data_IF_638064259760
#
_entry.id   IF_638064259760
#
_cell.length_a   1.000
_cell.length_b   1.000
_cell.length_c   1.000
_cell.angle_alpha   90.00
_cell.angle_beta   90.00
_cell.angle_gamma   90.00
#
_symmetry.space_group_name_H-M   'P 1'
#
loop_
_entity.id
_entity.type
_entity.pdbx_description
1 polymer ?
#
# COMPACT_ATOMS: atom_id res chain seq x y z
N UNK A 1 20.83 23.19 -8.62
CA UNK A 1 21.73 23.07 -7.23
C UNK A 1 22.07 21.66 -6.70
N UNK A 2 23.20 20.97 -6.44
CA UNK A 2 22.94 19.48 -6.58
C UNK A 2 22.75 19.37 -4.94
N UNK A 3 21.78 18.46 -4.90
CA UNK A 3 21.34 18.01 -3.40
C UNK A 3 22.22 16.94 -2.74
N UNK A 4 22.61 17.49 -1.67
CA UNK A 4 23.43 16.25 -0.84
C UNK A 4 22.45 15.18 -0.69
N UNK A 5 23.36 14.27 -0.93
CA UNK A 5 22.84 12.65 -0.93
C UNK A 5 23.24 12.18 0.12
N UNK A 6 22.70 12.87 1.35
CA UNK A 6 23.61 11.81 3.26
C UNK A 6 22.99 10.79 3.18
N UNK A 7 24.76 9.76 2.75
CA UNK A 7 24.58 8.29 2.09
C UNK A 7 24.52 7.79 3.62
N UNK A 8 24.83 8.57 4.93
CA UNK A 8 24.83 7.04 6.17
C UNK A 8 24.30 8.16 6.91
N UNK A 9 23.14 7.80 7.39
CA UNK A 9 22.76 7.72 8.89
C UNK A 9 22.99 6.50 9.45
N UNK A 10 24.43 6.69 10.40
CA UNK A 10 24.38 5.38 10.96
C UNK A 10 23.68 5.42 12.24
N UNK A 11 23.19 3.76 12.88
CA UNK A 11 22.63 3.29 13.87
C UNK A 11 22.76 4.23 15.25
N UNK A 12 23.20 5.43 14.86
CA UNK A 12 23.29 6.38 16.82
C UNK A 12 22.00 6.82 16.50
N UNK A 13 20.81 6.95 15.83
CA UNK A 13 19.72 7.85 15.89
C UNK A 13 18.86 6.29 16.70
N UNK A 14 19.56 5.33 16.95
CA UNK A 14 18.76 4.08 17.86
C UNK A 14 19.34 4.29 19.15
N UNK A 15 20.74 4.45 19.55
CA UNK A 15 20.82 4.68 20.54
C UNK A 15 20.03 5.80 21.23
N UNK A 16 19.74 6.93 20.81
CA UNK A 16 19.31 8.40 21.39
C UNK A 16 17.68 8.05 22.05
N UNK A 17 17.12 6.82 20.98
CA UNK A 17 15.98 6.36 21.37
C UNK A 17 15.72 5.53 22.43
N UNK A 18 17.34 4.82 22.86
CA UNK A 18 17.35 3.86 24.19
C UNK A 18 17.32 4.36 25.00
N UNK A 19 17.65 5.88 25.40
CA UNK A 19 17.79 6.31 26.72
C UNK A 19 16.53 7.04 26.91
N UNK A 20 15.47 7.06 26.33
CA UNK A 20 13.76 7.26 26.42
C UNK A 20 13.16 5.78 27.00
N UNK A 21 13.59 4.60 26.94
CA UNK A 21 12.94 3.93 27.08
C UNK A 21 13.54 3.14 28.74
N UNK A 22 14.48 4.04 29.11
CA UNK A 22 14.94 4.16 30.63
C UNK A 22 13.84 4.46 31.64
N UNK A 23 13.17 5.22 31.20
CA UNK A 23 11.60 6.06 32.15
C UNK A 23 10.49 5.34 31.22
N UNK A 24 9.92 4.14 32.29
CA UNK A 24 8.68 3.99 32.68
C UNK A 24 7.54 4.16 31.59
N UNK A 25 6.49 3.38 31.43
CA UNK A 25 5.59 4.51 29.77
C UNK A 25 4.66 5.41 30.01
N UNK A 26 5.22 6.25 30.79
CA UNK A 26 4.57 7.50 31.13
C UNK A 26 4.45 8.24 29.35
N UNK A 27 3.66 8.35 28.53
CA UNK A 27 3.32 8.43 27.48
C UNK A 27 3.63 10.02 27.61
N UNK A 28 4.96 10.54 26.98
CA UNK A 28 5.05 11.86 26.96
C UNK A 28 4.64 12.55 25.87
N UNK A 29 3.45 12.59 25.67
CA UNK A 29 2.02 13.50 24.79
C UNK A 29 2.91 15.52 24.91
N UNK A 30 4.12 15.57 24.27
CA UNK A 30 4.12 16.59 24.49
C UNK A 30 3.00 17.99 24.03
N UNK A 31 2.51 18.26 24.63
CA UNK A 31 1.49 19.32 24.34
C UNK A 31 1.68 20.08 24.82
N UNK A 32 2.02 21.46 23.96
CA UNK A 32 2.22 22.75 25.09
C UNK A 32 1.32 23.52 25.25
N UNK A 33 0.80 23.52 26.75
CA UNK A 33 0.06 24.25 27.10
C UNK A 33 -0.43 25.54 26.84
N UNK A 34 -0.17 26.14 26.18
CA UNK A 34 -0.44 27.07 26.22
C UNK A 34 -0.76 27.90 24.45
N UNK A 35 -0.02 26.87 23.74
CA UNK A 35 -0.42 27.35 22.40
C UNK A 35 -1.11 25.88 21.37
N UNK A 36 -2.43 26.23 21.37
CA UNK A 36 -3.55 25.30 20.82
C UNK A 36 -3.28 25.36 19.10
N UNK A 37 -2.94 26.56 18.97
CA UNK A 37 -2.04 26.44 16.99
C UNK A 37 -1.07 25.45 16.87
N UNK A 38 -0.74 24.60 17.68
CA UNK A 38 0.34 23.57 17.66
C UNK A 38 0.55 22.37 18.27
N UNK A 39 0.84 21.58 17.35
CA UNK A 39 0.71 19.91 18.55
C UNK A 39 1.86 18.85 17.83
N UNK A 40 2.32 18.29 18.08
CA UNK A 40 3.36 16.82 18.02
C UNK A 40 2.65 15.81 18.23
N UNK A 41 2.19 14.90 17.17
CA UNK A 41 2.10 13.63 18.21
C UNK A 41 2.95 12.46 17.39
N UNK A 42 3.09 11.71 18.25
CA UNK A 42 4.15 10.08 18.17
C UNK A 42 2.99 9.10 18.05
N UNK A 43 3.81 7.79 17.43
CA UNK A 43 2.66 6.15 17.19
C UNK A 43 3.84 5.73 16.44
N UNK A 44 3.96 4.20 16.74
CA UNK A 44 4.59 3.39 16.19
C UNK A 44 3.60 1.97 16.53
N UNK A 45 4.70 0.96 15.99
CA UNK A 45 4.37 -0.65 16.50
C UNK A 45 6.00 -1.21 16.06
N UNK A 46 6.32 -2.04 17.50
CA UNK A 46 7.13 -2.88 17.40
C UNK A 46 7.02 -4.40 17.46
N UNK A 47 7.10 -4.67 16.62
CA UNK A 47 6.32 -6.09 15.82
C UNK A 47 8.02 -7.15 15.84
N UNK A 48 7.21 -8.60 15.69
CA UNK A 48 8.01 -9.93 15.62
C UNK A 48 7.23 -10.01 14.22
N UNK A 49 8.14 -10.78 13.07
CA UNK A 49 7.30 -11.28 12.01
C UNK A 49 8.34 -12.71 11.71
N UNK A 50 7.49 -13.67 11.68
CA UNK A 50 8.22 -15.43 11.30
C UNK A 50 7.31 -15.63 10.33
N UNK A 51 7.99 -16.44 9.23
CA UNK A 51 7.12 -17.16 8.44
C UNK A 51 7.47 -18.88 8.49
N UNK A 52 7.19 -20.31 7.95
CA UNK A 52 7.22 -21.00 7.59
C UNK A 52 7.97 -21.28 6.24
N UNK A 53 7.93 -20.56 5.63
CA UNK A 53 8.39 -20.53 3.77
C UNK A 53 9.65 -20.42 3.70
N UNK A 54 10.64 -21.44 2.99
CA UNK A 54 11.43 -21.27 2.92
C UNK A 54 11.93 -20.96 0.82
N UNK A 55 10.35 -20.48 0.41
CA UNK A 55 10.45 -20.15 -0.89
C UNK A 55 10.37 -18.87 -1.15
N UNK A 56 8.74 -18.23 -0.33
CA UNK A 56 8.25 -16.95 -0.91
C UNK A 56 8.34 -16.47 0.98
N UNK A 57 8.89 -15.23 0.55
CA UNK A 57 9.19 -14.04 1.40
C UNK A 57 8.43 -13.27 1.75
N UNK A 58 7.78 -13.09 2.66
CA UNK A 58 6.21 -12.32 3.29
C UNK A 58 6.98 -10.25 3.16
N UNK A 59 6.71 -9.68 2.94
CA UNK A 59 6.97 -8.70 2.75
C UNK A 59 5.37 -7.14 3.19
N UNK A 60 5.40 -6.47 4.37
CA UNK A 60 4.63 -5.65 4.57
C UNK A 60 4.13 -4.97 3.01
N UNK A 61 4.80 -4.45 2.32
CA UNK A 61 4.14 -3.65 1.29
C UNK A 61 5.10 -3.86 0.14
N UNK A 62 4.85 -3.30 -0.91
CA UNK A 62 5.91 -3.82 -2.18
C UNK A 62 6.90 -2.66 -2.17
N UNK A 63 7.30 -1.82 -1.50
CA UNK A 63 8.24 -0.91 -1.12
C UNK A 63 9.13 -1.88 0.15
N UNK A 64 8.94 -3.07 0.65
CA UNK A 64 9.43 -3.41 1.98
C UNK A 64 10.96 -4.07 1.29
N UNK A 65 12.35 -3.94 2.28
CA UNK A 65 13.11 -4.31 1.53
C UNK A 65 13.40 -5.97 2.30
N UNK A 66 13.16 -5.90 3.84
CA UNK A 66 13.46 -7.10 4.23
C UNK A 66 12.43 -7.79 3.78
N UNK A 67 12.45 -9.39 3.43
CA UNK A 67 11.43 -10.22 3.32
C UNK A 67 11.89 -11.20 4.31
N UNK A 68 10.80 -12.26 4.97
CA UNK A 68 10.23 -12.88 6.26
C UNK A 68 10.31 -14.60 5.41
N UNK A 69 11.52 -15.14 6.02
CA UNK A 69 11.70 -16.36 5.33
C UNK A 69 11.65 -17.25 6.60
N UNK A 70 11.68 -18.37 6.32
CA UNK A 70 11.57 -19.48 7.62
C UNK A 70 12.99 -19.99 8.45
N UNK A 71 13.85 -19.12 8.15
CA UNK A 71 15.42 -19.18 8.23
C UNK A 71 15.63 -17.71 9.32
N UNK A 72 14.51 -17.02 9.54
CA UNK A 72 14.60 -15.61 10.15
C UNK A 72 13.26 -15.74 11.31
N UNK A 73 13.64 -14.35 11.52
CA UNK A 73 12.69 -13.96 13.01
C UNK A 73 12.97 -12.27 12.26
N UNK A 74 12.16 -11.41 12.01
CA UNK A 74 11.85 -10.19 11.31
C UNK A 74 11.82 -9.02 12.49
N UNK A 75 12.05 -8.21 12.71
CA UNK A 75 11.44 -7.14 13.26
C UNK A 75 11.12 -6.06 12.60
N UNK A 76 11.97 -5.56 11.43
CA UNK A 76 11.87 -4.38 10.49
C UNK A 76 10.27 -4.32 9.59
N UNK A 77 10.05 -5.60 9.41
CA UNK A 77 8.45 -5.59 8.41
C UNK A 77 7.45 -5.30 8.39
N UNK A 78 7.53 -5.58 10.12
CA UNK A 78 5.53 -4.88 10.51
C UNK A 78 6.21 -3.46 11.52
N UNK A 79 7.55 -3.59 12.05
CA UNK A 79 7.61 -2.42 12.75
C UNK A 79 7.55 -0.92 12.16
N UNK A 80 7.21 0.15 12.31
CA UNK A 80 7.17 1.44 11.98
C UNK A 80 6.96 2.20 13.73
N UNK A 81 7.92 3.82 13.18
CA UNK A 81 7.87 5.15 14.28
C UNK A 81 7.20 6.09 13.37
N UNK A 82 6.24 7.12 13.80
CA UNK A 82 5.80 8.31 12.74
C UNK A 82 5.67 9.35 13.90
N UNK A 83 5.77 10.05 13.50
CA UNK A 83 5.26 11.63 13.99
C UNK A 83 4.56 12.48 13.10
N UNK A 84 3.71 13.26 13.89
CA UNK A 84 2.84 14.21 13.05
C UNK A 84 2.65 15.42 13.79
N UNK A 85 2.91 16.58 12.79
CA UNK A 85 3.12 18.03 13.12
C UNK A 85 1.51 18.44 13.05
N UNK A 86 1.22 19.07 13.51
CA UNK A 86 0.13 19.59 13.35
C UNK A 86 0.01 21.57 13.36
N UNK A 87 -0.35 22.66 12.95
CA UNK A 87 -0.03 23.84 12.72
C UNK A 87 -2.03 24.29 12.45
N UNK A 88 -2.58 25.35 13.37
CA UNK A 88 -3.99 25.62 13.49
C UNK A 88 -3.47 26.87 13.91
N UNK A 89 -3.52 27.86 13.10
CA UNK A 89 -3.45 29.34 13.26
C UNK A 89 -4.70 30.04 13.73
N UNK A 90 -5.62 29.58 13.38
CA UNK A 90 -7.16 29.72 13.04
C UNK A 90 -8.05 28.31 12.56
N UNK A 91 -9.39 28.92 12.99
CA UNK A 91 -10.51 27.93 12.49
C UNK A 91 -10.49 27.43 11.06
N UNK A 92 -9.78 28.52 10.05
CA UNK A 92 -10.05 28.34 8.54
C UNK A 92 -8.48 27.96 7.99
N UNK A 93 -7.39 27.53 8.33
CA UNK A 93 -6.44 26.75 8.43
C UNK A 93 -5.76 26.12 9.11
N UNK A 94 -5.26 24.96 8.47
CA UNK A 94 -4.65 23.81 9.37
C UNK A 94 -3.95 23.20 8.13
N UNK A 95 -2.05 22.80 8.40
CA UNK A 95 -1.27 22.52 8.02
C UNK A 95 -0.48 21.21 8.47
N UNK A 96 -1.03 20.47 7.67
CA UNK A 96 -0.39 18.83 8.50
C UNK A 96 0.94 18.36 7.64
N UNK A 97 2.27 17.68 8.35
CA UNK A 97 2.95 17.07 8.06
C UNK A 97 3.19 15.89 8.79
N UNK A 98 3.46 14.68 8.23
CA UNK A 98 3.61 13.28 8.89
C UNK A 98 4.33 12.75 8.22
N UNK A 99 5.32 12.08 9.24
CA UNK A 99 6.89 11.20 8.73
C UNK A 99 6.43 9.98 9.05
N UNK A 100 6.67 8.96 8.85
CA UNK A 100 6.76 7.50 9.14
C UNK A 100 8.31 6.88 8.48
N UNK A 101 9.36 6.37 9.63
CA UNK A 101 10.44 5.24 9.79
C UNK A 101 9.57 3.80 9.31
N UNK A 102 10.06 3.29 8.27
CA UNK A 102 9.69 1.55 8.20
C UNK A 102 10.91 1.12 7.03
N UNK A 103 10.49 -0.26 6.71
CA UNK A 103 11.28 -0.98 6.36
C UNK A 103 11.63 -0.38 4.50
N UNK A 104 12.06 0.73 4.54
CA UNK A 104 12.57 1.31 3.37
C UNK A 104 13.96 0.36 2.28
N UNK A 105 13.81 0.22 1.50
CA UNK A 105 14.82 0.08 0.57
C UNK A 105 15.99 1.00 0.49
N UNK A 106 15.36 2.27 -0.01
CA UNK A 106 16.42 3.19 0.35
C UNK A 106 16.07 4.66 0.97
N UNK A 107 15.96 4.65 2.09
CA UNK A 107 15.47 6.31 3.13
C UNK A 107 16.01 7.34 2.62
N UNK A 108 15.19 8.26 2.31
CA UNK A 108 15.34 9.16 2.06
C UNK A 108 14.23 10.35 2.94
N UNK A 109 14.56 11.81 3.10
CA UNK A 109 13.22 12.89 3.71
C UNK A 109 12.28 12.49 2.91
N UNK A 110 12.10 12.28 1.72
CA UNK A 110 11.33 11.95 0.62
C UNK A 110 10.36 10.95 0.60
N UNK A 111 10.99 9.79 1.00
CA UNK A 111 10.34 8.41 1.27
C UNK A 111 9.41 8.46 2.90
N UNK A 112 10.32 9.34 3.76
CA UNK A 112 9.80 9.37 4.70
C UNK A 112 8.92 10.07 5.10
N UNK A 113 8.65 11.29 4.60
CA UNK A 113 7.14 12.25 3.87
C UNK A 113 6.00 11.44 3.42
N UNK A 114 5.02 11.07 4.36
CA UNK A 114 3.86 10.53 4.07
C UNK A 114 2.93 11.35 3.15
N UNK A 115 2.92 12.44 4.33
CA UNK A 115 2.00 13.38 3.68
C UNK A 115 2.34 14.55 4.37
N UNK A 116 2.26 16.30 3.37
CA UNK A 116 2.25 17.23 3.96
C UNK A 116 1.66 18.21 3.05
N UNK A 117 0.15 18.65 3.72
CA UNK A 117 -0.58 19.50 2.88
C UNK A 117 -0.99 20.62 3.76
N UNK A 118 -1.85 22.09 3.12
CA UNK A 118 -2.30 22.70 3.80
C UNK A 118 -3.90 22.77 3.60
N UNK A 119 -4.58 22.96 4.67
CA UNK A 119 -6.42 22.81 4.42
C UNK A 119 -6.73 23.82 4.76
N UNK A 120 -7.61 24.53 3.98
CA UNK A 120 -8.16 25.88 4.30
C UNK A 120 -9.82 25.47 4.62
N UNK A 121 -10.57 25.94 5.32
CA UNK A 121 -12.01 25.75 5.32
C UNK A 121 -12.71 27.04 5.04
N UNK A 122 -13.22 26.72 3.93
CA UNK A 122 -14.02 28.04 3.29
C UNK A 122 -15.01 28.67 3.73
N UNK A 123 -15.95 27.40 3.90
CA UNK A 123 -17.25 27.72 4.35
C UNK A 123 -17.20 26.26 5.28
N UNK A 124 -18.87 26.47 6.16
CA UNK A 124 -19.09 25.19 7.15
C UNK A 124 -19.25 23.72 6.48
N UNK A 125 -18.85 23.19 6.49
CA UNK A 125 -18.92 21.72 5.56
C UNK A 125 -17.79 21.73 4.12
N UNK A 126 -17.66 22.92 3.39
CA UNK A 126 -16.45 22.64 2.65
C UNK A 126 -14.80 22.88 2.73
N UNK A 127 -14.26 22.24 2.43
CA UNK A 127 -12.62 22.77 2.68
C UNK A 127 -11.91 22.19 1.20
N UNK A 128 -10.90 22.93 1.33
CA UNK A 128 -9.72 22.67 0.07
C UNK A 128 -8.35 22.59 0.52
N UNK A 129 -8.13 21.47 0.30
CA UNK A 129 -6.46 20.55 0.84
C UNK A 129 -5.91 20.91 -0.28
N UNK A 130 -4.51 21.30 -0.47
CA UNK A 130 -3.50 21.47 -1.14
C UNK A 130 -2.02 20.47 -0.58
N UNK A 131 -1.29 20.19 -1.72
CA UNK A 131 0.16 19.66 -1.04
C UNK A 131 0.27 17.82 -1.37
N UNK A 132 0.63 17.26 -0.67
CA UNK A 132 0.92 15.48 -0.72
C UNK A 132 -0.02 15.72 0.10
N UNK A 133 -1.03 14.69 -0.34
CA UNK A 133 -2.10 14.21 0.38
C UNK A 133 -2.08 12.49 0.51
N UNK A 134 -2.65 11.94 1.38
CA UNK A 134 -2.81 10.73 1.95
C UNK A 134 -4.07 10.04 0.43
N UNK A 135 -3.85 8.83 0.04
CA UNK A 135 -5.22 8.39 -0.57
C UNK A 135 -6.73 7.99 0.02
N UNK A 136 -6.99 8.84 0.11
CA UNK A 136 -8.72 8.35 0.81
C UNK A 136 -9.70 7.92 0.17
N UNK A 137 -9.45 6.82 -0.03
CA UNK A 137 -10.54 5.65 -1.14
C UNK A 137 -10.65 4.40 -0.03
N UNK A 138 -9.81 3.91 0.88
CA UNK A 138 -10.09 2.76 1.86
C UNK A 138 -10.53 3.05 3.17
N UNK A 139 -11.39 3.01 3.65
CA UNK A 139 -11.66 2.54 5.34
C UNK A 139 -10.73 2.68 5.85
N UNK A 140 -9.56 2.50 5.90
CA UNK A 140 -7.99 2.49 7.11
C UNK A 140 -7.04 3.40 6.36
N UNK A 141 -7.58 4.22 5.05
CA UNK A 141 -6.63 5.12 4.65
C UNK A 141 -5.55 6.01 5.01
N UNK A 142 -6.86 6.76 6.19
CA UNK A 142 -5.92 7.91 7.13
C UNK A 142 -5.19 6.96 7.92
N UNK A 143 -5.46 6.24 8.35
CA UNK A 143 -4.44 4.95 9.32
C UNK A 143 -4.02 3.96 9.57
N UNK A 144 -3.78 3.61 8.18
CA UNK A 144 -2.89 2.18 7.51
C UNK A 144 -1.31 1.84 8.14
N UNK A 145 -0.58 3.26 8.44
CA UNK A 145 0.37 3.32 9.49
C UNK A 145 0.57 3.91 10.97
N UNK A 146 -1.22 3.47 11.40
CA UNK A 146 -1.42 3.72 12.78
C UNK A 146 -1.92 2.54 13.68
N UNK A 147 -0.96 1.80 13.96
CA UNK A 147 -1.37 0.08 14.00
C UNK A 147 -2.58 0.25 15.40
N UNK A 148 -2.16 1.15 16.38
CA UNK A 148 -3.31 1.14 16.98
C UNK A 148 -4.78 1.28 16.80
N UNK A 149 -4.66 1.86 15.60
CA UNK A 149 -6.19 2.20 15.05
C UNK A 149 -7.10 0.98 14.63
N UNK A 150 -6.10 0.21 13.94
CA UNK A 150 -6.98 -1.18 13.68
C UNK A 150 -7.04 -2.52 14.42
N UNK A 151 -7.51 -3.49 14.27
CA UNK A 151 -7.59 -4.71 14.94
C UNK A 151 -6.49 -5.97 14.36
N UNK A 152 -6.15 -6.01 13.76
CA UNK A 152 -5.19 -6.51 13.05
C UNK A 152 -3.75 -6.05 13.20
N UNK A 153 -2.82 -7.06 13.11
CA UNK A 153 -1.07 -6.33 13.04
C UNK A 153 -0.66 -5.72 11.88
N UNK A 154 -1.35 -5.52 10.88
CA UNK A 154 -0.89 -5.04 9.66
C UNK A 154 -2.37 -5.12 8.82
N UNK A 155 -2.48 -3.96 8.26
CA UNK A 155 -3.57 -3.93 6.96
C UNK A 155 -3.43 -5.03 5.96
N UNK A 156 -4.49 -5.74 5.37
CA UNK A 156 -4.82 -7.01 4.94
C UNK A 156 -4.23 -6.60 3.67
N UNK A 157 -3.34 -8.16 3.41
CA UNK A 157 -2.24 -8.46 2.54
C UNK A 157 -3.03 -8.59 1.31
N UNK A 158 -4.33 -9.15 1.04
CA UNK A 158 -4.97 -9.32 -0.14
C UNK A 158 -5.42 -8.06 -0.34
N UNK A 159 -5.72 -7.14 -0.34
CA UNK A 159 -6.80 -5.49 -0.39
C UNK A 159 -6.05 -4.26 -0.37
N UNK A 160 -5.23 -4.30 0.65
CA UNK A 160 -4.33 -2.83 0.45
C UNK A 160 -3.05 -2.73 -0.50
N UNK A 161 -2.37 -3.46 -0.49
CA UNK A 161 -1.67 -3.44 -1.64
C UNK A 161 -1.69 -3.49 -2.77
N UNK A 162 -3.17 -3.90 -3.58
CA UNK A 162 -3.59 -3.15 -4.51
C UNK A 162 -3.39 -2.34 -5.01
N UNK A 163 -3.38 -1.11 -4.21
CA UNK A 163 -3.02 0.37 -4.50
C UNK A 163 -1.63 0.13 -4.20
N UNK A 164 -1.40 0.60 -5.52
CA UNK A 164 0.59 0.91 -5.47
C UNK A 164 1.04 1.71 -5.46
N UNK A 165 0.25 3.02 -4.70
CA UNK A 165 0.88 4.48 -4.78
C UNK A 165 0.36 4.48 -3.05
N UNK A 166 0.99 5.35 -2.41
CA UNK A 166 0.38 5.89 -0.93
C UNK A 166 -0.10 7.03 -0.48
N UNK A 167 -0.04 7.97 -1.75
CA UNK A 167 -0.05 9.82 -1.62
C UNK A 167 -0.69 10.12 -3.03
N UNK A 168 -0.99 11.57 -3.47
CA UNK A 168 -0.86 12.16 -4.37
C UNK A 168 -0.11 13.14 -4.17
N UNK A 169 0.05 14.03 -4.75
CA UNK A 169 0.77 15.59 -4.78
C UNK A 169 -0.11 16.25 -5.69
N UNK A 170 -1.31 17.47 -4.85
CA UNK A 170 -2.14 18.00 -5.40
C UNK A 170 -3.42 18.76 -4.92
N UNK A 171 -4.71 18.79 -5.50
CA UNK A 171 -6.02 19.47 -4.84
C UNK A 171 -6.68 18.33 -4.37
N UNK A 172 -7.38 18.44 -3.04
CA UNK A 172 -8.57 17.79 -2.82
C UNK A 172 -9.26 18.41 -2.15
N UNK A 173 -10.82 18.64 -3.02
CA UNK A 173 -12.07 19.33 -2.72
C UNK A 173 -13.41 18.54 -1.51
N UNK A 174 -13.27 18.83 -0.32
CA UNK A 174 -14.12 18.16 0.36
C UNK A 174 -15.43 18.90 0.51
N UNK A 175 -16.38 17.76 0.74
CA UNK A 175 -17.71 18.57 1.29
C UNK A 175 -18.63 17.93 2.15
N UNK A 176 -19.05 17.94 3.58
CA UNK A 176 -19.46 17.14 4.39
C UNK A 176 -20.62 18.08 4.87
N UNK A 177 -21.77 17.34 4.52
CA UNK A 177 -23.30 17.67 5.47
C UNK A 177 -23.61 16.53 6.31
N UNK A 178 -24.06 16.97 7.53
CA UNK A 178 -24.74 16.23 8.69
C UNK A 178 -26.43 16.47 8.15
N UNK A 179 -26.97 15.68 8.41
CA UNK A 179 -28.70 15.45 8.28
C UNK A 179 -29.26 14.59 9.09
N UNK A 180 -30.68 14.66 8.95
CA UNK A 180 -30.73 14.13 10.21
C UNK A 180 -30.87 12.57 9.81
N UNK A 181 -30.41 11.72 8.25
CA UNK A 181 -30.19 10.51 7.94
C UNK A 181 -28.97 10.05 8.38
N UNK A 182 -28.04 11.08 8.59
CA UNK A 182 -26.16 11.06 8.88
C UNK A 182 -25.78 12.14 8.33
N UNK A 183 -24.01 11.63 8.50
CA UNK A 183 -23.33 12.34 7.96
C UNK A 183 -23.07 12.22 6.35
N UNK A 184 -22.97 12.81 5.92
CA UNK A 184 -22.42 12.59 4.19
C UNK A 184 -21.18 13.61 3.81
N UNK A 185 -20.38 12.92 3.18
CA UNK A 185 -18.79 13.45 2.96
C UNK A 185 -18.53 12.87 1.22
N UNK A 186 -18.48 13.78 0.35
CA UNK A 186 -17.94 13.77 -0.70
C UNK A 186 -16.58 14.74 -0.84
N UNK A 187 -15.86 13.32 -1.30
CA UNK A 187 -14.08 14.21 -1.41
C UNK A 187 -13.86 13.68 -2.88
N UNK A 188 -13.07 15.55 -3.95
CA UNK A 188 -13.03 14.73 -4.90
C UNK A 188 -11.50 15.59 -5.02
N UNK A 189 -10.60 14.56 -5.50
CA UNK A 189 -9.37 14.79 -5.97
C UNK A 189 -8.61 14.69 -7.41
N UNK A 190 -7.46 15.59 -7.54
CA UNK A 190 -6.71 15.67 -8.69
C UNK A 190 -5.28 15.86 -8.36
N UNK A 191 -4.00 15.50 -8.86
CA UNK A 191 -2.65 15.47 -8.97
C UNK A 191 -1.82 13.88 -9.28
N UNK A 192 -0.63 14.34 -8.83
CA UNK A 192 0.61 13.24 -9.28
C UNK A 192 0.90 12.42 -8.44
N UNK A 193 1.66 11.14 -8.77
CA UNK A 193 2.29 10.25 -7.71
C UNK A 193 3.61 9.56 -8.34
N UNK A 194 4.72 9.22 -7.56
CA UNK A 194 5.67 8.19 -8.31
C UNK A 194 5.36 7.28 -6.98
N UNK A 195 6.30 6.02 -7.75
CA UNK A 195 6.07 5.09 -6.89
C UNK A 195 7.92 4.68 -7.44
N UNK A 196 8.53 3.88 -6.75
CA UNK A 196 9.62 3.06 -6.63
C UNK A 196 9.72 2.08 -6.53
N UNK A 197 9.85 0.88 -7.22
CA UNK A 197 10.04 -0.56 -7.46
C UNK A 197 11.46 -0.87 -6.91
N UNK A 198 12.01 -1.80 -6.28
CA UNK A 198 12.83 -2.53 -6.23
C UNK A 198 13.10 -4.06 -6.61
N UNK A 199 13.26 -4.41 -8.13
CA UNK A 199 13.50 -5.63 -8.38
C UNK A 199 15.15 -6.02 -8.18
N UNK A 200 15.09 -6.76 -7.96
CA UNK A 200 16.52 -7.68 -7.12
C UNK A 200 17.32 -7.99 -8.15
N UNK A 201 16.83 -7.49 -9.41
CA UNK A 201 17.93 -7.96 -11.00
C UNK A 201 17.93 -6.24 -11.44
N UNK A 202 17.53 -5.25 -10.97
CA UNK A 202 17.20 -4.32 -11.71
C UNK A 202 17.71 -2.97 -11.02
N UNK A 203 18.20 -2.02 -11.40
CA UNK A 203 18.36 -0.56 -10.76
C UNK A 203 16.72 -0.34 -10.44
N UNK A 204 16.63 0.64 -9.53
CA UNK A 204 15.47 0.93 -8.75
C UNK A 204 14.61 1.56 -10.18
N UNK A 205 13.15 1.25 -10.33
CA UNK A 205 12.78 1.50 -11.43
C UNK A 205 11.24 2.59 -10.73
N UNK A 206 11.27 3.88 -11.46
CA UNK A 206 10.17 4.70 -11.09
C UNK A 206 9.02 4.65 -12.25
N UNK A 207 7.87 4.58 -11.51
CA UNK A 207 6.54 4.79 -12.06
C UNK A 207 6.27 6.42 -11.68
N UNK A 208 6.08 6.99 -12.68
CA UNK A 208 5.63 8.36 -12.29
C UNK A 208 3.69 8.20 -12.86
N UNK A 209 2.86 8.79 -12.24
CA UNK A 209 1.83 8.59 -12.51
C UNK A 209 0.78 10.49 -12.39
N UNK A 210 0.18 10.66 -14.04
CA UNK A 210 0.10 11.70 -14.39
C UNK A 210 -0.81 11.57 -15.24
N UNK A 211 -2.21 12.84 -15.20
CA UNK A 211 -2.60 12.92 -13.95
C UNK A 211 -3.03 11.76 -13.11
N UNK A 212 -3.58 11.90 -11.66
CA UNK A 212 -4.62 10.68 -10.95
C UNK A 212 -5.61 11.86 -10.55
N UNK A 213 -7.08 11.09 -10.67
CA UNK A 213 -7.72 11.72 -10.16
C UNK A 213 -9.31 11.27 -9.87
N UNK A 214 -9.82 11.26 -8.71
CA UNK A 214 -10.74 10.37 -8.32
C UNK A 214 -11.81 11.01 -7.29
N UNK A 215 -12.89 10.49 -6.99
CA UNK A 215 -14.33 10.87 -6.27
C UNK A 215 -14.35 9.70 -5.09
N UNK A 216 -14.31 10.04 -3.71
CA UNK A 216 -14.87 9.13 -2.83
C UNK A 216 -15.95 9.95 -2.19
N UNK A 217 -17.14 9.25 -2.08
CA UNK A 217 -18.42 9.26 -0.79
C UNK A 217 -18.51 8.34 0.15
N UNK A 218 -18.86 8.85 1.28
CA UNK A 218 -18.54 8.65 2.66
C UNK A 218 -20.20 8.97 3.53
N UNK A 219 -21.01 7.91 4.23
CA UNK A 219 -21.67 7.82 4.78
C UNK A 219 -21.87 7.24 5.87
N UNK A 220 -22.16 8.31 6.76
CA UNK A 220 -21.56 7.38 8.40
C UNK A 220 -23.23 7.89 9.31
N UNK A 221 -23.42 6.89 10.07
CA UNK A 221 -24.79 6.89 10.68
C UNK A 221 -24.83 6.06 11.82
N UNK A 222 -24.14 5.98 13.00
CA UNK A 222 -24.48 5.76 14.76
C UNK A 222 -23.03 4.40 13.88
N UNK A 223 -23.42 3.27 14.19
CA UNK A 223 -22.50 2.72 13.82
C UNK A 223 -22.69 2.42 12.94
N UNK A 224 -22.62 2.73 11.65
CA UNK A 224 -22.32 1.94 10.31
C UNK A 224 -21.62 3.45 9.42
N UNK A 225 -20.80 2.66 8.77
CA UNK A 225 -19.96 3.61 7.48
C UNK A 225 -19.55 2.63 6.64
N UNK A 226 -19.98 4.01 5.58
CA UNK A 226 -20.06 3.10 3.76
C UNK A 226 -19.40 3.86 3.19
N UNK A 227 -18.35 2.96 2.46
CA UNK A 227 -17.73 4.35 1.44
C UNK A 227 -18.00 3.50 0.45
N UNK A 228 -17.63 4.12 -0.88
CA UNK A 228 -17.51 3.76 -2.25
C UNK A 228 -16.67 5.14 -3.01
N UNK A 229 -15.20 4.59 -3.63
CA UNK A 229 -14.23 5.55 -4.35
C UNK A 229 -14.25 4.78 -5.69
N UNK A 230 -13.79 5.57 -6.62
CA UNK A 230 -13.58 5.54 -8.15
C UNK A 230 -12.37 6.74 -8.12
N UNK A 231 -11.49 5.59 -8.74
CA UNK A 231 -10.00 6.49 -9.08
C UNK A 231 -9.47 6.05 -10.58
N UNK A 232 -9.26 7.29 -11.30
CA UNK A 232 -7.97 6.85 -12.31
C UNK A 232 -6.66 7.36 -12.58
N UNK A 233 -6.12 7.08 -12.88
CA UNK A 233 -4.40 7.81 -13.77
C UNK A 233 -3.97 7.54 -14.69
N UNK A 234 -3.05 7.89 -15.18
CA UNK A 234 -2.10 7.28 -16.13
C UNK A 234 -0.82 7.31 -16.11
N UNK A 235 -0.37 6.09 -16.32
CA UNK A 235 0.99 5.93 -16.02
C UNK A 235 2.18 6.85 -17.22
N UNK A 236 2.97 8.03 -16.62
CA UNK A 236 3.55 8.69 -17.79
C UNK A 236 4.87 8.28 -18.49
N UNK A 237 5.75 7.39 -17.41
CA UNK A 237 7.26 7.62 -17.40
C UNK A 237 7.06 5.84 -17.91
N UNK A 238 8.49 5.10 -18.79
CA UNK A 238 8.41 4.07 -18.84
C UNK A 238 9.83 3.27 -18.17
N UNK A 239 10.41 2.24 -17.49
CA UNK A 239 11.54 1.98 -17.07
C UNK A 239 12.60 2.43 -18.51
N UNK A 240 13.66 3.15 -17.94
CA UNK A 240 14.59 2.94 -19.05
C UNK A 240 14.94 1.65 -19.89
N UNK A 241 15.33 0.86 -19.04
CA UNK A 241 15.39 -0.56 -19.60
C UNK A 241 15.02 -1.12 -20.41
N UNK A 242 13.48 -0.97 -20.32
CA UNK A 242 12.63 -1.68 -21.01
C UNK A 242 12.20 -0.65 -22.61
N UNK A 243 12.92 0.60 -22.31
CA UNK A 243 12.51 1.59 -23.42
C UNK A 243 14.05 1.03 -24.36
N UNK A 244 15.06 0.86 -23.95
CA UNK A 244 16.32 0.33 -24.35
C UNK A 244 15.81 -1.13 -25.34
N UNK A 245 15.27 -2.29 -24.86
CA UNK A 245 14.62 -3.06 -25.22
C UNK A 245 13.56 -2.76 -26.10
N UNK A 246 12.57 -2.15 -26.26
CA UNK A 246 11.97 -1.67 -27.34
C UNK A 246 12.37 -1.08 -27.91
N UNK A 247 13.16 -0.14 -28.18
CA UNK A 247 13.95 0.79 -29.38
C UNK A 247 15.18 -0.22 -29.86
N UNK A 248 15.56 -1.25 -29.25
CA UNK A 248 16.32 -2.38 -29.60
C UNK A 248 15.34 -3.22 -30.95
N UNK A 249 14.13 -3.18 -30.65
CA UNK A 249 13.14 -3.78 -31.32
C UNK A 249 12.51 -2.95 -32.69
N UNK A 250 12.29 -1.65 -32.64
CA UNK A 250 12.36 -0.69 -33.45
C UNK A 250 13.29 -0.55 -34.58
N UNK A 251 14.46 -0.55 -34.49
CA UNK A 251 15.67 -0.64 -35.21
C UNK A 251 15.72 -2.18 -35.53
N UNK A 252 15.07 -2.98 -35.68
CA UNK A 252 15.15 -4.11 -36.87
C UNK A 252 13.71 -3.78 -38.08
N UNK A 253 14.33 -3.63 -38.71
CA UNK A 253 14.08 -3.85 -40.76
C UNK A 253 13.49 -4.67 -40.52
N UNK A 254 12.80 -5.85 -39.68
CA UNK A 254 12.41 -6.75 -40.70
C UNK A 254 10.94 -6.74 -40.63
N UNK A 255 10.34 -6.15 -41.94
CA UNK A 255 9.04 -5.77 -42.48
C UNK A 255 7.85 -6.77 -42.53
N UNK A 256 8.11 -7.72 -41.88
CA UNK A 256 6.52 -8.73 -42.15
C UNK A 256 6.22 -9.34 -41.19
N UNK A 257 5.95 -8.91 -39.74
CA UNK A 257 5.59 -9.60 -38.56
C UNK A 257 4.26 -9.01 -37.93
N UNK A 258 3.21 -10.06 -38.13
CA UNK A 258 1.83 -9.53 -37.91
C UNK A 258 2.34 -9.44 -35.89
N UNK A 259 2.98 -10.17 -35.18
CA UNK A 259 2.72 -9.80 -33.91
C UNK A 259 3.96 -8.65 -33.21
N UNK A 260 4.51 -8.11 -33.49
CA UNK A 260 5.77 -7.45 -33.23
C UNK A 260 5.46 -6.12 -33.04
N UNK A 261 4.89 -5.20 -33.73
CA UNK A 261 4.02 -3.91 -33.28
C UNK A 261 3.20 -4.06 -31.73
N UNK A 262 2.42 -5.55 -31.89
CA UNK A 262 1.39 -5.48 -30.61
C UNK A 262 2.29 -5.69 -29.84
N UNK A 263 3.33 -6.79 -29.71
CA UNK A 263 4.23 -6.92 -28.48
C UNK A 263 5.21 -5.63 -27.97
N UNK A 264 5.34 -5.25 -28.91
CA UNK A 264 6.02 -3.74 -28.97
C UNK A 264 4.82 -2.26 -27.97
N UNK A 265 3.85 -2.29 -28.40
CA UNK A 265 2.78 -1.93 -27.68
C UNK A 265 2.49 -2.23 -26.60
N UNK A 266 2.32 -3.58 -25.95
CA UNK A 266 2.04 -4.34 -24.77
C UNK A 266 3.27 -3.68 -23.65
N UNK A 267 4.49 -3.91 -24.45
CA UNK A 267 5.27 -2.87 -23.45
C UNK A 267 5.70 -1.45 -23.27
N UNK A 268 4.91 -0.93 -23.90
CA UNK A 268 4.99 0.24 -23.89
C UNK A 268 3.80 0.56 -22.99
N UNK A 269 4.38 1.10 -21.98
CA UNK A 269 3.12 1.60 -20.46
C UNK A 269 3.17 3.26 -20.42
N UNK A 270 3.45 4.18 -21.43
CA UNK A 270 3.77 5.19 -21.07
C UNK A 270 2.67 5.70 -21.84
N UNK A 271 1.60 6.57 -21.15
CA UNK A 271 0.44 6.78 -21.49
C UNK A 271 -0.85 5.68 -21.04
N UNK A 272 -0.49 4.55 -20.59
CA UNK A 272 -1.64 4.15 -20.15
C UNK A 272 -2.48 4.08 -18.52
N UNK A 273 -3.58 3.42 -18.96
CA UNK A 273 -4.10 4.05 -17.87
C UNK A 273 -4.60 2.88 -16.75
N UNK A 274 -4.98 3.32 -15.98
CA UNK A 274 -5.35 2.41 -14.60
C UNK A 274 -7.00 2.83 -14.05
N UNK A 275 -7.13 2.32 -13.72
CA UNK A 275 -8.80 2.68 -12.69
C UNK A 275 -8.87 1.29 -11.84
N UNK A 276 -9.68 2.09 -10.78
CA UNK A 276 -9.08 1.60 -9.45
C UNK A 276 -11.15 2.16 -8.88
N UNK A 277 -11.60 0.89 -8.28
CA UNK A 277 -13.07 0.99 -7.59
C UNK A 277 -12.86 0.18 -6.30
N UNK A 278 -13.51 0.75 -5.60
CA UNK A 278 -13.69 0.38 -4.33
C UNK A 278 -15.02 0.71 -3.18
N UNK A 279 -15.62 -0.57 -3.01
CA UNK A 279 -16.89 -0.53 -1.79
C UNK A 279 -16.51 -0.73 -0.27
N UNK A 280 -16.59 0.18 0.63
CA UNK A 280 -16.64 -0.41 2.10
C UNK A 280 -17.86 -0.57 3.06
N UNK A 281 -17.68 -1.36 3.88
CA UNK A 281 -18.76 -1.00 4.88
C UNK A 281 -18.09 -1.29 6.48
N UNK A 282 -18.47 -0.90 6.89
CA UNK A 282 -18.29 -1.19 8.49
C UNK A 282 -19.25 -1.36 9.45
N UNK A 283 -19.39 -2.07 10.54
CA UNK A 283 -19.90 -1.76 11.54
C UNK A 283 -19.21 -1.64 12.94
N UNK A 284 -19.07 -0.78 13.93
CA UNK A 284 -18.72 -0.88 15.43
C UNK A 284 -19.48 -0.08 16.46
N UNK A 285 -20.21 -1.21 17.20
CA UNK A 285 -20.95 -0.48 18.22
C UNK A 285 -20.33 -0.58 19.81
N UNK A 286 -18.92 -0.53 19.64
CA UNK A 286 -18.08 -0.82 20.48
C UNK A 286 -17.95 -2.11 21.22
N UNK A 287 -18.52 -3.53 21.00
CA UNK A 287 -18.58 -4.73 21.36
C UNK A 287 -17.97 -5.58 19.58
N UNK A 288 -19.09 -5.33 19.15
CA UNK A 288 -18.73 -5.71 17.58
C UNK A 288 -18.15 -5.28 16.50
N UNK A 289 -16.82 -5.62 15.87
CA UNK A 289 -16.15 -4.88 14.92
C UNK A 289 -16.16 -5.60 13.74
N UNK A 290 -17.41 -4.69 13.16
CA UNK A 290 -17.09 -5.61 11.30
C UNK A 290 -16.70 -4.55 10.46
N UNK A 291 -16.13 -5.12 9.46
CA UNK A 291 -15.46 -4.47 8.16
C UNK A 291 -15.70 -5.56 7.14
N UNK A 292 -15.48 -4.75 5.88
CA UNK A 292 -15.39 -5.26 4.81
C UNK A 292 -14.88 -4.57 3.94
N UNK A 293 -14.19 -4.55 2.64
CA UNK A 293 -13.96 -4.00 1.34
C UNK A 293 -13.41 -4.84 0.10
N UNK A 294 -14.09 -4.31 -0.49
CA UNK A 294 -14.04 -4.77 -2.13
C UNK A 294 -13.53 -4.11 -3.16
N UNK A 295 -12.55 -4.36 -3.90
CA UNK A 295 -11.75 -3.99 -5.04
C UNK A 295 -11.91 -4.11 -6.27
N UNK A 296 -11.82 -3.29 -7.57
CA UNK A 296 -11.47 -3.91 -8.60
C UNK A 296 -10.51 -3.03 -9.16
N UNK A 297 -9.16 -3.81 -9.55
CA UNK A 297 -8.26 -2.86 -10.43
C UNK A 297 -8.17 -2.94 -11.87
N UNK A 298 -8.01 -2.12 -12.98
CA UNK A 298 -8.31 -2.63 -14.12
C UNK A 298 -7.08 -1.93 -15.05
N UNK A 299 -5.94 -2.47 -15.69
CA UNK A 299 -5.03 -1.96 -16.81
C UNK A 299 -5.81 -1.83 -17.67
N UNK A 300 -5.52 -0.68 -18.72
CA UNK A 300 -5.56 -1.32 -20.09
C UNK A 300 -4.03 -1.49 -21.36
N UNK A 301 -3.12 -2.26 -19.99
CA UNK A 301 -1.51 -2.36 -20.75
C UNK A 301 -0.93 -3.44 -20.08
N UNK A 302 -0.38 -4.30 -20.90
CA UNK A 302 0.42 -5.03 -20.08
C UNK A 302 -0.80 -6.44 -20.41
N UNK A 303 -1.20 -6.61 -21.05
CA UNK A 303 -2.51 -7.44 -22.15
C UNK A 303 -3.82 -7.48 -21.10
N UNK A 304 -3.92 -6.50 -20.19
CA UNK A 304 -5.41 -6.26 -19.76
C UNK A 304 -5.49 -6.67 -18.12
N UNK A 305 -3.79 -6.59 -17.13
CA UNK A 305 -4.13 -7.26 -16.04
C UNK A 305 -4.88 -6.24 -15.11
N UNK A 306 -5.82 -6.87 -14.94
CA UNK A 306 -6.94 -6.98 -13.69
C UNK A 306 -7.47 -7.37 -12.85
N UNK A 307 -7.52 -6.98 -11.25
CA UNK A 307 -7.74 -7.52 -10.09
C UNK A 307 -9.04 -7.31 -9.33
N UNK A 308 -9.80 -8.57 -8.84
CA UNK A 308 -10.42 -8.28 -8.20
C UNK A 308 -10.01 -8.74 -6.63
N UNK A 309 -10.25 -7.93 -5.45
CA UNK A 309 -9.91 -8.20 -4.48
C UNK A 309 -10.93 -7.95 -3.31
N UNK A 310 -10.85 -8.45 -2.20
CA UNK A 310 -11.77 -8.09 -0.66
C UNK A 310 -11.53 -8.68 0.47
N UNK A 311 -11.96 -8.31 1.43
CA UNK A 311 -12.08 -8.92 2.67
C UNK A 311 -12.85 -8.75 3.33
N UNK A 312 -13.37 -9.71 4.64
CA UNK A 312 -14.32 -9.05 6.01
C UNK A 312 -13.31 -9.74 6.96
N UNK A 313 -13.63 -8.77 7.79
CA UNK A 313 -12.97 -9.04 8.78
C UNK A 313 -14.50 -9.08 10.35
N UNK A 314 -14.50 -9.89 11.23
CA UNK A 314 -15.39 -9.97 12.17
C UNK A 314 -14.23 -9.86 13.53
N UNK A 315 -14.09 -9.15 14.48
CA UNK A 315 -14.29 -8.47 15.38
C UNK A 315 -15.06 -8.56 16.70
N UNK A 316 -14.92 -9.06 17.51
CA UNK A 316 -15.66 -9.13 19.39
C UNK A 316 -14.98 -8.22 20.29
N UNK A 317 -15.21 -7.57 21.14
CA UNK A 317 -14.39 -6.91 22.35
C UNK A 317 -15.32 -7.41 23.34
N UNK A 318 -14.65 -8.31 24.25
CA UNK A 318 -14.50 -8.79 26.03
C UNK A 318 -13.61 -7.74 26.53
N UNK A 319 -13.94 -6.97 27.42
CA UNK A 319 -13.14 -6.24 28.35
C UNK A 319 -12.25 -5.80 27.51
N UNK A 320 -10.73 -5.76 27.54
CA UNK A 320 -9.82 -5.48 27.14
C UNK A 320 -9.35 -6.66 26.20
N UNK A 321 -9.66 -7.09 25.77
CA UNK A 321 -9.34 -7.92 24.59
C UNK A 321 -10.42 -8.28 23.51
N UNK A 322 -10.24 -8.44 22.32
CA UNK A 322 -10.84 -8.44 20.99
C UNK A 322 -10.03 -9.27 20.04
N UNK A 323 -10.63 -10.54 20.19
CA UNK A 323 -10.39 -11.90 19.15
C UNK A 323 -10.85 -11.00 18.16
N UNK A 324 -10.33 -11.95 16.94
CA UNK A 324 -10.68 -11.48 15.66
C UNK A 324 -10.61 -12.41 14.56
N UNK A 325 -11.16 -12.56 13.21
CA UNK A 325 -11.02 -13.60 11.96
C UNK A 325 -10.80 -12.33 10.87
N UNK A 326 -10.07 -12.77 9.86
CA UNK A 326 -9.99 -12.28 9.00
C UNK A 326 -10.00 -12.65 7.59
N UNK A 327 -10.92 -12.80 6.75
CA UNK A 327 -10.93 -13.94 5.61
C UNK A 327 -10.72 -12.77 4.74
N UNK A 328 -9.68 -13.12 3.12
CA UNK A 328 -9.22 -12.17 2.04
C UNK A 328 -9.16 -13.12 1.09
N UNK A 329 -9.07 -12.28 -0.15
CA UNK A 329 -8.91 -13.08 -1.22
C UNK A 329 -8.80 -12.09 -2.61
N UNK A 330 -7.86 -12.72 -3.18
CA UNK A 330 -7.31 -11.54 -4.30
C UNK A 330 -7.00 -12.48 -5.63
N UNK A 331 -7.73 -11.87 -6.72
CA UNK A 331 -7.39 -13.22 -7.96
C UNK A 331 -7.27 -11.97 -9.14
N UNK A 332 -7.03 -12.41 -10.18
CA UNK A 332 -7.09 -11.83 -11.47
C UNK A 332 -8.47 -12.13 -12.28
N UNK A 333 -8.73 -11.48 -12.98
CA UNK A 333 -9.93 -11.55 -13.69
C UNK A 333 -9.81 -11.27 -15.43
N UNK A 334 -8.55 -11.25 -15.90
CA UNK A 334 -8.07 -11.13 -17.21
C UNK A 334 -7.70 -12.61 -17.88
N UNK A 335 -8.07 -13.01 -18.94
CA UNK A 335 -7.36 -13.83 -19.36
C UNK A 335 -6.33 -13.87 -20.63
N UNK A 336 -4.84 -14.95 -20.07
CA UNK A 336 -3.76 -13.90 -20.78
C UNK A 336 -3.93 -14.40 -22.14
N UNK A 337 -3.69 -13.59 -22.97
CA UNK A 337 -3.27 -13.91 -24.67
C UNK A 337 -2.27 -14.75 -24.45
N UNK A 338 -2.08 -16.31 -25.04
CA UNK A 338 -1.57 -17.00 -25.11
C UNK A 338 -0.91 -17.04 -26.49
N UNK A 339 0.15 -16.96 -26.94
CA UNK A 339 0.42 -17.17 -27.93
C UNK A 339 0.87 -18.70 -28.55
N UNK A 340 0.68 -19.50 -29.14
CA UNK A 340 0.56 -20.83 -29.49
C UNK A 340 1.48 -21.51 -29.89
N UNK A 341 1.93 -22.25 -29.52
CA UNK A 341 3.18 -22.98 -30.28
C UNK A 341 3.46 -22.98 -31.60
N UNK A 342 2.78 -23.05 -32.60
CA UNK A 342 3.04 -22.65 -33.33
C UNK A 342 3.56 -21.25 -34.27
N UNK A 343 2.73 -20.16 -33.56
CA UNK A 343 3.39 -19.38 -33.70
C UNK A 343 4.51 -18.90 -33.24
N UNK A 344 4.74 -19.63 -31.95
CA UNK A 344 5.98 -19.12 -31.19
C UNK A 344 7.32 -20.24 -32.18
N UNK A 345 6.90 -21.19 -32.78
CA UNK A 345 7.56 -21.85 -33.78
C UNK A 345 7.93 -21.01 -34.86
N UNK A 346 7.30 -20.16 -35.24
CA UNK A 346 7.24 -19.10 -36.76
C UNK A 346 8.26 -17.72 -36.37
N UNK A 347 8.33 -17.30 -34.76
CA UNK A 347 9.38 -16.30 -34.38
C UNK A 347 10.83 -16.73 -34.36
N UNK A 348 11.12 -15.37 -34.96
CA UNK A 348 12.74 -15.13 -34.86
C UNK A 348 13.16 -15.39 -33.57
N UNK A 349 14.45 -15.16 -32.92
CA UNK A 349 15.07 -15.39 -31.98
C UNK A 349 14.75 -14.62 -31.47
N UNK A 350 15.08 -13.40 -31.92
CA UNK A 350 14.86 -11.66 -31.04
C UNK A 350 13.14 -11.62 -30.95
N UNK A 351 12.46 -12.19 -31.57
CA UNK A 351 10.66 -12.23 -30.97
C UNK A 351 10.30 -13.44 -30.00
N UNK A 352 11.45 -14.37 -30.07
CA UNK A 352 11.16 -15.18 -28.71
C UNK A 352 11.62 -14.85 -27.44
N UNK A 353 12.60 -14.25 -27.77
CA UNK A 353 13.32 -13.27 -26.18
C UNK A 353 12.10 -12.68 -25.79
N UNK A 354 12.01 -11.60 -26.42
CA UNK A 354 10.93 -10.54 -26.40
C UNK A 354 9.58 -10.79 -25.86
N UNK A 355 9.18 -11.99 -26.11
CA UNK A 355 7.91 -12.79 -26.09
C UNK A 355 8.32 -13.33 -24.69
N UNK A 356 9.04 -14.35 -23.94
CA UNK A 356 9.66 -14.46 -22.89
C UNK A 356 9.66 -13.53 -21.69
N UNK A 357 10.33 -11.94 -21.96
CA UNK A 357 10.44 -11.08 -21.31
C UNK A 357 9.26 -10.88 -20.90
N UNK A 358 8.39 -10.51 -21.67
CA UNK A 358 7.21 -10.17 -21.68
C UNK A 358 6.15 -10.82 -20.77
N UNK A 359 6.33 -12.45 -21.48
CA UNK A 359 5.52 -13.66 -20.09
C UNK A 359 6.09 -13.27 -18.81
N UNK A 360 7.21 -13.52 -18.97
CA UNK A 360 7.77 -13.73 -17.45
C UNK A 360 7.55 -12.24 -16.54
N UNK A 361 7.56 -10.89 -17.04
CA UNK A 361 7.20 -10.18 -16.16
C UNK A 361 5.43 -9.76 -16.22
N UNK A 362 4.95 -10.21 -16.75
CA UNK A 362 3.21 -11.27 -16.97
C UNK A 362 3.07 -11.86 -15.53
N UNK A 363 3.65 -13.01 -15.70
CA UNK A 363 4.09 -14.02 -14.95
C UNK A 363 3.99 -13.38 -12.89
N UNK A 364 4.95 -12.37 -13.03
CA UNK A 364 5.44 -11.64 -11.88
C UNK A 364 4.77 -10.70 -11.46
N UNK A 365 3.68 -10.34 -12.77
CA UNK A 365 2.54 -9.67 -11.95
C UNK A 365 1.43 -9.87 -11.77
N UNK A 366 1.11 -11.38 -11.91
CA UNK A 366 0.02 -11.65 -11.54
C UNK A 366 0.06 -12.29 -10.68
N UNK A 367 -1.70 -12.11 -9.66
CA UNK A 367 -2.21 -12.14 -8.43
C UNK A 367 -3.16 -13.29 -8.15
N UNK A 368 -3.42 -14.81 -7.71
CA UNK A 368 -4.46 -15.38 -7.16
C UNK A 368 -4.06 -15.54 -5.43
N UNK A 369 -4.34 -14.97 -4.43
CA UNK A 369 -4.20 -15.62 -3.21
C UNK A 369 -5.19 -15.13 -2.46
N UNK A 370 -4.99 -16.17 -1.52
CA UNK A 370 -6.00 -15.90 -0.45
C UNK A 370 -5.63 -16.04 0.93
N UNK A 371 -6.33 -15.28 2.01
CA UNK A 371 -5.72 -15.63 3.58
C UNK A 371 -6.42 -15.40 4.37
N UNK A 372 -6.35 -16.55 5.63
CA UNK A 372 -7.29 -16.49 6.70
C UNK A 372 -5.89 -16.08 7.84
N UNK A 373 -6.75 -14.77 8.42
CA UNK A 373 -5.93 -14.37 9.37
C UNK A 373 -6.80 -14.76 10.96
N UNK A 374 -6.54 -15.03 11.85
CA UNK A 374 -6.88 -15.21 13.61
C UNK A 374 -5.91 -14.19 14.29
N UNK A 375 -6.69 -13.93 14.87
CA UNK A 375 -5.88 -12.98 16.08
C UNK A 375 -6.44 -12.57 17.01
N UNK A 376 -5.74 -11.69 18.03
CA UNK A 376 -6.26 -11.77 19.52
C UNK A 376 -5.42 -10.13 19.55
N UNK A 377 -6.25 -8.77 19.83
CA UNK A 377 -5.94 -7.73 20.26
C UNK A 377 -5.91 -7.82 21.88
N UNK A 378 -5.19 -7.28 22.81
CA UNK A 378 -5.02 -7.02 23.94
C UNK A 378 -4.83 -5.65 24.50
N UNK A 379 -5.64 -4.98 24.79
CA UNK A 379 -5.78 -3.14 25.03
C UNK A 379 -5.31 -3.41 26.19
N UNK A 380 -3.84 -2.35 26.72
CA UNK A 380 -3.24 -2.51 27.68
C UNK A 380 -3.22 -1.16 28.40
N UNK A 381 -3.56 -0.26 27.64
CA UNK A 381 -4.52 0.95 28.43
C UNK A 381 -4.97 1.65 26.97
N UNK A 382 -5.48 2.93 26.90
CA UNK A 382 -5.85 3.81 26.51
C UNK A 382 -5.09 4.04 24.71
N UNK A 383 -3.82 3.63 24.89
CA UNK A 383 -2.66 4.78 24.25
C UNK A 383 -1.77 3.68 23.66
N UNK A 384 -1.71 2.10 24.22
CA UNK A 384 -0.91 0.84 23.88
C UNK A 384 -1.93 -0.42 23.56
N UNK A 385 -1.67 -1.18 22.79
CA UNK A 385 -1.86 -2.61 22.55
C UNK A 385 -0.97 -3.58 21.97
N UNK A 386 -0.91 -4.71 22.79
CA UNK A 386 -0.57 -5.85 22.33
C UNK A 386 -1.16 -7.05 21.11
N UNK A 387 -0.75 -6.80 19.95
CA UNK A 387 -1.68 -7.92 19.42
C UNK A 387 -0.75 -8.94 18.90
N UNK A 388 -1.47 -10.57 18.76
CA UNK A 388 -0.82 -11.68 18.06
C UNK A 388 -1.83 -11.80 16.72
N UNK A 389 -1.46 -12.25 15.89
CA UNK A 389 -1.99 -12.57 14.53
C UNK A 389 -0.75 -13.56 13.82
N UNK A 390 -1.66 -14.78 13.32
CA UNK A 390 -1.42 -16.03 12.50
C UNK A 390 -2.49 -15.70 11.46
N UNK A 391 -1.81 -15.45 9.93
CA UNK A 391 -2.40 -15.62 8.88
C UNK A 391 -1.96 -16.94 8.11
N UNK A 392 -2.68 -17.36 7.80
CA UNK A 392 -2.52 -18.60 6.98
C UNK A 392 -2.90 -18.48 5.30
N UNK A 393 -1.78 -18.64 4.26
CA UNK A 393 -2.04 -18.09 2.82
C UNK A 393 -2.01 -19.04 1.80
N UNK A 394 -2.86 -18.82 0.99
CA UNK A 394 -2.82 -19.71 -0.44
C UNK A 394 -2.66 -19.64 -1.40
N UNK A 395 -1.43 -19.45 -2.30
CA UNK A 395 -0.97 -18.72 -3.49
C UNK A 395 -0.74 -19.98 -4.63
N UNK A 396 -1.07 -19.31 -5.64
CA UNK A 396 -1.76 -20.28 -6.76
C UNK A 396 0.05 -20.18 -7.61
N UNK A 397 0.49 -21.24 -8.37
CA UNK A 397 1.69 -21.05 -8.91
C UNK A 397 1.84 -20.11 -9.79
N UNK A 398 2.91 -19.08 -9.68
CA UNK A 398 3.45 -18.19 -10.66
C UNK A 398 2.69 -17.00 -10.58
N UNK A 399 1.55 -16.97 -10.07
CA UNK A 399 0.71 -15.81 -9.34
C UNK A 399 0.44 -15.05 -7.89
N UNK A 400 1.94 -14.99 -7.90
CA UNK A 400 2.81 -14.50 -6.25
C UNK A 400 3.00 -12.93 -6.00
N UNK A 401 2.91 -12.28 -7.36
CA UNK A 401 3.28 -10.47 -7.03
C UNK A 401 3.42 -9.98 -5.57
N UNK A 402 2.84 -10.15 -4.76
CA UNK A 402 3.01 -9.83 -3.31
C UNK A 402 4.02 -10.35 -2.44
N UNK A 403 4.45 -11.57 -2.97
CA UNK A 403 5.58 -12.29 -2.18
C UNK A 403 6.71 -12.13 -3.31
N UNK A 404 8.25 -11.90 -2.30
CA UNK A 404 9.54 -12.12 -3.16
C UNK A 404 9.65 -13.62 -2.53
N UNK A 405 10.33 -13.63 -3.90
CA UNK A 405 10.92 -15.12 -4.69
C UNK A 405 12.52 -14.99 -4.08
N UNK A 406 13.04 -16.27 -3.64
CA UNK A 406 14.59 -15.99 -3.54
C UNK A 406 14.88 -16.16 -4.78
N UNK A 407 16.45 -15.66 -5.24
CA UNK A 407 16.87 -15.50 -6.55
C UNK A 407 17.25 -17.05 -7.03
N UNK A 408 16.50 -17.40 -8.49
CA UNK A 408 16.83 -18.27 -9.13
C UNK A 408 15.56 -19.48 -9.21
N UNK A 409 15.00 -19.18 -7.74
CA UNK A 409 14.11 -20.09 -7.29
C UNK A 409 12.51 -19.85 -7.98
N UNK A 410 11.97 -20.75 -8.49
CA UNK A 410 10.67 -20.97 -9.11
C UNK A 410 9.74 -21.56 -8.35
N UNK A 411 8.46 -21.08 -8.70
CA UNK A 411 7.41 -22.02 -7.82
C UNK A 411 6.84 -23.39 -8.56
N UNK A 412 6.65 -24.37 -8.38
CA UNK A 412 6.47 -25.55 -9.14
C UNK A 412 5.24 -25.99 -8.93
N UNK A 413 4.83 -25.57 -8.16
CA UNK A 413 3.35 -26.24 -7.63
C UNK A 413 2.57 -25.10 -6.82
N UNK A 414 1.12 -24.82 -6.88
CA UNK A 414 0.19 -24.04 -5.56
C UNK A 414 1.34 -23.93 -4.03
N UNK A 415 1.30 -22.84 -3.57
CA UNK A 415 2.13 -22.80 -1.99
C UNK A 415 1.13 -22.11 -0.95
N UNK A 416 1.28 -22.97 0.26
CA UNK A 416 0.86 -22.40 1.81
C UNK A 416 1.90 -21.83 2.02
N UNK A 417 1.83 -20.55 2.91
CA UNK A 417 2.70 -19.95 3.87
C UNK A 417 2.13 -19.71 5.24
N UNK A 418 2.86 -20.15 6.17
CA UNK A 418 2.40 -19.16 7.34
C UNK A 418 3.03 -18.55 8.05
N UNK A 419 1.80 -17.02 8.20
CA UNK A 419 2.49 -15.86 9.22
C UNK A 419 2.21 -15.71 10.20
N UNK A 420 3.32 -15.37 11.44
CA UNK A 420 2.87 -15.64 12.57
C UNK A 420 3.44 -14.20 13.26
N UNK A 421 2.72 -13.45 13.61
CA UNK A 421 3.03 -11.47 14.53
C UNK A 421 2.93 -11.61 15.41
N UNK A 422 3.55 -10.76 16.53
CA UNK A 422 3.00 -10.08 18.06
C UNK A 422 3.45 -8.75 17.49
N UNK A 423 3.26 -7.78 17.56
CA UNK A 423 2.84 -6.41 17.48
C UNK A 423 2.51 -5.51 18.56
N UNK A 424 3.40 -4.96 19.15
CA UNK A 424 2.78 -3.90 20.25
C UNK A 424 3.09 -2.46 19.86
N UNK A 425 1.47 -1.83 20.16
CA UNK A 425 1.64 -0.34 19.05
C UNK A 425 1.10 0.43 20.33
N UNK A 426 1.54 1.48 19.93
CA UNK A 426 1.57 3.30 21.22
C UNK A 426 1.28 4.55 20.10
N UNK A 427 0.61 4.82 20.74
CA UNK A 427 1.09 6.71 20.51
C UNK A 427 0.98 7.02 21.70
N UNK A 428 1.53 8.63 21.34
CA UNK A 428 1.85 9.42 22.70
C UNK A 428 1.78 10.74 21.64
#
# INVERSE_FOLDING_TARGET
MPLIRIKNIPMVFFCTVSLVLGIGPAALSFSFPDKEWFSINGFGTIALTSSDSDLLGFGRTFHSETPVFKDSVEFRTDSFLGTQLTIRPNDRFKAVAQFVVRDYSEPSVDSLLQFAYADFHLYPGISLRLGRNPMDIFLGSDYKDVGFAYLWARPVSGVYPTMFYDYYEGGEFRYVKDTDMGLFTVIGYIGTSDLEVFLENYQNISFSFEPIYGVSLWYENGPFTFTAGYQNCIIADFPKQLIQFSNLLDSYEGKNFFSLPYIQEQMRLDGSRTEYMILGASYDDGHWHIQSEVSQYNYNRLMELAFHSGYISIGYRIKQFTPFVVFSKLYKTYNRIHIDGEMLGRMSFLEKTAYHILKNLMDDADANQSCLSLGLRWDLSGNCSLKFQWDHNWIRKDQATFWKKRPGVHMKQDETVNITSISFDFFF
#
